data_IF_776001640482
#
_entry.id   IF_776001640482
#
_cell.length_a   1.000
_cell.length_b   1.000
_cell.length_c   1.000
_cell.angle_alpha   90.00
_cell.angle_beta   90.00
_cell.angle_gamma   90.00
#
_symmetry.space_group_name_H-M   'P 1'
#
loop_
_entity.id
_entity.type
_entity.pdbx_description
1 polymer ?
#
# COMPACT_ATOMS: atom_id res chain seq x y z
N UNK A 1 64.01 28.26 59.46
CA UNK A 1 62.92 28.36 59.16
C UNK A 1 62.40 28.63 57.64
N UNK A 2 63.60 29.33 57.15
CA UNK A 2 63.16 29.55 55.67
C UNK A 2 62.75 28.26 54.79
N UNK A 3 63.38 27.17 54.83
CA UNK A 3 63.55 26.15 53.99
C UNK A 3 61.70 25.23 54.06
N UNK A 4 61.09 25.86 54.96
CA UNK A 4 59.58 24.89 54.75
C UNK A 4 58.97 25.56 54.24
N UNK A 5 58.98 27.02 54.22
CA UNK A 5 57.37 27.74 53.42
C UNK A 5 57.99 27.71 52.12
N UNK A 6 59.59 27.26 51.44
CA UNK A 6 60.08 26.57 49.91
C UNK A 6 59.22 25.71 49.67
N UNK A 7 59.08 24.46 50.93
CA UNK A 7 58.93 22.98 50.39
C UNK A 7 57.14 23.32 50.16
N UNK A 8 56.46 23.85 50.84
CA UNK A 8 55.26 23.78 51.28
C UNK A 8 54.74 24.61 49.77
N UNK A 9 55.11 25.96 50.03
CA UNK A 9 55.06 26.06 48.43
C UNK A 9 54.97 25.67 46.92
N UNK A 10 56.14 24.62 46.59
CA UNK A 10 56.45 23.59 46.40
C UNK A 10 55.28 22.54 45.63
N UNK A 11 55.18 22.19 46.97
CA UNK A 11 54.10 21.07 47.12
C UNK A 11 52.39 21.55 46.64
N UNK A 12 52.19 22.55 47.24
CA UNK A 12 51.25 23.46 46.66
C UNK A 12 51.18 23.36 45.40
N UNK A 13 51.98 23.45 44.41
CA UNK A 13 52.62 24.25 43.35
C UNK A 13 52.41 22.84 42.42
N UNK A 14 52.89 21.73 43.39
CA UNK A 14 52.62 20.29 42.76
C UNK A 14 51.40 19.84 42.55
N UNK A 15 50.16 20.20 43.60
CA UNK A 15 48.80 19.89 43.58
C UNK A 15 48.08 20.69 43.22
N UNK A 16 48.75 21.68 42.08
CA UNK A 16 48.12 22.66 41.41
C UNK A 16 47.84 22.57 39.86
N UNK A 17 49.44 21.91 39.66
CA UNK A 17 49.74 21.49 37.87
C UNK A 17 48.68 20.58 37.77
N UNK A 18 48.18 19.49 38.28
CA UNK A 18 47.24 19.05 37.18
C UNK A 18 45.61 19.75 36.74
N UNK A 19 45.06 20.50 38.01
CA UNK A 19 44.41 21.46 37.75
C UNK A 19 44.09 22.79 36.63
N UNK A 20 45.90 23.06 36.73
CA UNK A 20 45.66 24.38 35.33
C UNK A 20 46.14 23.34 34.24
N UNK A 21 46.05 22.19 34.07
CA UNK A 21 46.27 21.15 32.55
C UNK A 21 44.66 21.30 32.41
N UNK A 22 43.68 20.55 33.51
CA UNK A 22 42.21 20.53 32.97
C UNK A 22 41.91 22.03 32.50
N UNK A 23 42.15 23.24 33.55
CA UNK A 23 41.58 24.58 33.44
C UNK A 23 42.24 24.56 31.77
N UNK A 24 43.08 24.26 31.07
CA UNK A 24 44.02 25.03 30.07
C UNK A 24 43.21 24.68 28.96
N UNK A 25 42.24 23.32 28.78
CA UNK A 25 40.99 22.65 27.52
C UNK A 25 40.27 24.13 27.58
N UNK A 26 40.19 23.93 26.02
CA UNK A 26 40.08 25.02 25.41
C UNK A 26 38.06 25.18 25.61
N UNK A 27 37.55 23.75 26.09
CA UNK A 27 36.05 23.42 26.25
C UNK A 27 35.80 24.50 27.74
N UNK A 28 36.62 25.32 28.32
CA UNK A 28 36.45 25.79 29.57
C UNK A 28 36.70 27.40 28.98
N UNK A 29 35.10 27.42 28.83
CA UNK A 29 34.56 28.68 28.41
C UNK A 29 34.22 29.42 29.28
N UNK A 30 33.85 31.19 29.25
CA UNK A 30 33.28 32.01 30.23
C UNK A 30 32.26 31.68 31.22
N UNK A 31 31.44 31.04 31.08
CA UNK A 31 30.51 30.19 31.57
C UNK A 31 31.20 29.93 33.02
N UNK A 32 32.07 28.36 32.33
CA UNK A 32 32.85 27.60 33.48
C UNK A 32 33.99 28.54 34.48
N UNK A 33 34.48 29.27 33.99
CA UNK A 33 35.66 30.49 34.43
C UNK A 33 34.41 31.61 35.45
N UNK A 34 33.09 31.89 35.03
CA UNK A 34 31.86 32.24 36.53
C UNK A 34 32.10 31.64 37.37
N UNK A 35 31.33 30.30 36.89
CA UNK A 35 31.18 29.33 38.52
C UNK A 35 32.26 28.92 39.09
N UNK A 36 33.80 29.04 38.81
CA UNK A 36 34.79 28.63 39.59
C UNK A 36 35.11 30.02 40.02
N UNK A 37 34.62 31.61 39.69
CA UNK A 37 34.97 32.62 40.22
C UNK A 37 33.83 32.66 41.73
N UNK A 38 32.59 32.01 41.63
CA UNK A 38 31.56 31.64 42.59
C UNK A 38 31.88 30.67 43.58
N UNK A 39 32.46 29.71 43.21
CA UNK A 39 33.11 28.64 44.42
C UNK A 39 34.15 29.46 45.06
N UNK A 40 35.25 29.68 44.26
CA UNK A 40 36.29 30.37 45.34
C UNK A 40 36.18 31.45 45.54
N UNK A 41 35.07 32.53 45.58
CA UNK A 41 34.53 33.85 45.69
C UNK A 41 35.89 34.86 45.42
N UNK A 42 36.41 34.64 44.63
CA UNK A 42 37.77 35.34 43.91
C UNK A 42 36.53 35.92 42.18
N UNK A 43 36.94 36.99 42.23
CA UNK A 43 36.90 38.09 40.83
C UNK A 43 38.31 37.97 40.12
N UNK A 44 38.07 37.53 38.94
CA UNK A 44 38.76 37.70 38.05
C UNK A 44 38.73 38.14 36.31
N UNK A 45 39.15 39.21 36.37
CA UNK A 45 39.14 39.54 34.62
C UNK A 45 39.42 37.92 33.51
N UNK A 46 38.66 37.45 32.74
CA UNK A 46 38.93 36.44 32.04
C UNK A 46 39.68 36.39 30.76
N UNK A 47 39.64 38.06 30.51
CA UNK A 47 40.46 38.56 29.30
C UNK A 47 42.01 38.06 29.03
N UNK A 48 42.21 37.23 28.11
CA UNK A 48 43.56 36.31 27.81
C UNK A 48 44.79 37.29 28.13
N UNK A 49 44.52 38.29 27.70
CA UNK A 49 45.94 39.69 27.42
C UNK A 49 45.75 39.86 29.45
N UNK A 50 45.10 39.78 30.06
CA UNK A 50 45.45 40.12 31.96
C UNK A 50 45.01 38.91 32.43
N UNK A 51 45.00 37.89 32.13
CA UNK A 51 44.53 36.35 32.99
C UNK A 51 46.09 36.02 33.15
N UNK A 52 46.89 36.41 34.21
CA UNK A 52 48.06 35.74 34.95
C UNK A 52 47.51 34.20 35.96
N UNK A 53 48.84 33.49 36.01
CA UNK A 53 48.92 32.35 36.53
C UNK A 53 49.04 32.88 38.03
N UNK A 54 49.48 34.17 38.72
CA UNK A 54 49.44 34.45 39.91
C UNK A 54 47.61 34.32 40.28
N UNK A 55 46.62 34.84 39.50
CA UNK A 55 45.25 35.20 39.88
C UNK A 55 45.01 33.50 40.18
N UNK A 56 45.35 32.60 39.61
CA UNK A 56 45.18 30.91 39.74
C UNK A 56 45.74 30.91 41.29
N UNK A 57 46.76 31.27 41.58
CA UNK A 57 47.47 31.15 42.97
C UNK A 57 46.30 31.59 44.12
N UNK A 58 46.26 33.22 43.57
CA UNK A 58 45.62 34.08 44.76
C UNK A 58 44.45 33.61 45.36
N UNK A 59 43.67 32.81 44.20
CA UNK A 59 42.35 32.42 44.47
C UNK A 59 42.61 31.15 45.32
N UNK A 60 43.49 30.72 45.53
CA UNK A 60 43.66 29.31 46.78
C UNK A 60 42.71 28.15 46.25
N UNK A 61 43.05 27.54 44.86
CA UNK A 61 42.23 26.93 44.10
C UNK A 61 42.52 25.36 45.07
N UNK A 62 43.80 25.38 46.07
CA UNK A 62 43.84 23.98 46.65
C UNK A 62 42.78 23.55 47.82
N UNK A 63 42.04 24.67 47.96
CA UNK A 63 40.72 24.56 49.07
C UNK A 63 39.36 23.76 48.00
N UNK A 64 39.38 23.52 46.69
CA UNK A 64 38.52 23.23 45.94
C UNK A 64 38.99 22.96 44.61
N UNK A 65 40.32 22.04 44.75
CA UNK A 65 40.65 21.26 43.60
C UNK A 65 39.55 20.15 42.82
N UNK A 66 38.90 19.59 43.49
CA UNK A 66 37.76 18.36 43.54
C UNK A 66 36.71 19.62 42.27
N UNK A 67 36.47 20.52 43.08
CA UNK A 67 34.98 20.97 42.41
C UNK A 67 35.48 21.77 41.10
N UNK A 68 36.48 21.85 40.74
CA UNK A 68 37.56 22.44 39.97
C UNK A 68 37.57 21.55 38.63
N UNK A 69 38.44 20.47 39.07
CA UNK A 69 38.21 19.35 38.05
C UNK A 69 36.70 19.07 37.55
N UNK A 70 36.32 18.86 38.55
CA UNK A 70 34.82 18.91 38.02
C UNK A 70 34.04 19.66 37.10
N UNK A 71 34.30 20.52 37.57
CA UNK A 71 33.76 21.48 36.39
C UNK A 71 34.59 21.82 35.04
N UNK A 72 35.76 21.75 35.14
CA UNK A 72 36.59 20.98 33.79
C UNK A 72 36.21 19.90 33.02
N UNK A 73 36.25 18.80 33.47
CA UNK A 73 35.38 17.62 33.19
C UNK A 73 34.25 17.63 32.69
N UNK A 74 33.17 18.40 33.20
CA UNK A 74 32.21 19.13 32.97
C UNK A 74 32.38 19.41 31.71
N UNK A 75 33.14 20.55 31.24
CA UNK A 75 33.27 21.62 29.95
C UNK A 75 33.66 20.62 29.32
N UNK A 76 34.23 19.53 29.02
CA UNK A 76 34.86 18.79 27.98
C UNK A 76 33.71 17.77 27.61
N UNK A 77 33.02 17.47 28.73
CA UNK A 77 31.67 16.70 27.88
C UNK A 77 30.91 17.35 27.67
N UNK A 78 30.29 18.85 27.89
CA UNK A 78 29.59 19.58 27.34
C UNK A 78 29.92 19.84 25.75
N UNK A 79 31.31 20.07 25.82
CA UNK A 79 31.56 20.47 24.42
C UNK A 79 31.58 19.32 23.02
N UNK A 80 31.64 17.78 23.96
CA UNK A 80 31.22 17.29 22.69
C UNK A 80 29.61 16.91 22.49
N UNK A 81 29.17 17.32 23.64
CA UNK A 81 27.56 17.04 23.25
C UNK A 81 26.80 18.40 22.07
N UNK A 82 28.08 19.60 22.45
CA UNK A 82 27.52 20.55 21.53
C UNK A 82 28.25 20.09 20.32
N UNK A 83 29.55 19.75 19.89
CA UNK A 83 30.00 19.36 18.66
C UNK A 83 29.01 18.55 17.92
N UNK A 84 28.54 17.21 18.37
CA UNK A 84 27.33 16.30 18.40
C UNK A 84 26.44 17.26 18.00
N UNK A 85 25.93 18.12 18.19
CA UNK A 85 24.58 18.58 17.90
C UNK A 85 24.61 19.63 16.88
N UNK A 86 25.62 20.42 16.79
CA UNK A 86 26.24 21.09 15.68
C UNK A 86 26.00 20.36 14.24
N UNK A 87 27.13 18.95 14.32
CA UNK A 87 27.17 17.88 13.49
C UNK A 87 25.61 17.35 12.82
N UNK A 88 24.15 17.95 13.88
CA UNK A 88 23.54 17.46 13.35
C UNK A 88 22.78 18.45 12.64
N UNK A 89 22.55 19.91 13.01
CA UNK A 89 22.58 20.63 12.83
C UNK A 89 22.45 21.08 11.26
N UNK A 90 24.08 20.79 10.43
CA UNK A 90 25.19 20.80 9.72
C UNK A 90 24.10 19.74 8.83
N UNK A 91 24.11 18.39 8.93
CA UNK A 91 23.60 17.61 8.22
C UNK A 91 22.44 17.37 8.00
N UNK A 92 21.38 18.29 8.32
CA UNK A 92 19.91 18.62 8.22
C UNK A 92 19.70 19.46 7.36
N UNK A 93 20.73 20.95 7.42
CA UNK A 93 20.79 22.02 6.67
C UNK A 93 21.13 21.62 5.00
N UNK A 94 21.22 20.30 4.72
CA UNK A 94 21.85 20.25 2.74
C UNK A 94 21.06 19.03 2.66
N UNK A 95 20.06 18.59 3.66
CA UNK A 95 19.06 17.21 3.38
C UNK A 95 17.90 18.05 2.40
N UNK A 96 17.78 17.33 1.18
CA UNK A 96 17.10 18.08 -0.36
C UNK A 96 15.87 16.51 -0.26
N UNK A 97 14.81 16.81 -0.56
CA UNK A 97 13.58 16.07 -1.11
C UNK A 97 13.94 15.84 -2.60
N UNK A 98 13.69 14.63 -2.95
CA UNK A 98 13.76 14.44 -4.44
C UNK A 98 12.51 14.03 -5.14
N UNK A 99 12.35 14.49 -6.11
CA UNK A 99 10.94 14.00 -6.87
C UNK A 99 11.37 13.59 -8.13
N UNK A 100 9.95 12.73 -8.68
CA UNK A 100 10.10 11.70 -9.57
C UNK A 100 8.86 11.94 -10.59
N UNK A 101 8.78 12.21 -12.11
CA UNK A 101 8.06 11.97 -13.52
C UNK A 101 6.87 11.60 -12.35
N UNK A 102 5.78 11.90 -12.91
CA UNK A 102 4.71 10.92 -13.34
C UNK A 102 3.87 11.93 -14.16
N UNK A 103 3.79 10.29 -15.27
CA UNK A 103 3.13 10.10 -16.67
C UNK A 103 3.08 11.07 -17.29
N UNK A 104 2.27 12.95 -16.84
CA UNK A 104 2.30 13.71 -18.55
C UNK A 104 2.36 14.45 -17.61
N UNK A 105 2.45 14.85 -16.06
CA UNK A 105 2.44 15.88 -15.23
C UNK A 105 3.68 16.22 -14.81
N UNK A 106 4.84 16.03 -15.12
CA UNK A 106 6.00 16.18 -14.25
C UNK A 106 6.44 15.60 -13.00
N UNK A 107 7.27 16.43 -12.44
CA UNK A 107 8.02 15.65 -11.07
C UNK A 107 7.09 16.05 -9.66
N UNK A 108 6.08 15.34 -9.53
CA UNK A 108 4.75 15.18 -8.66
C UNK A 108 4.91 14.74 -7.90
N UNK A 109 6.09 13.86 -7.50
CA UNK A 109 5.97 12.35 -6.52
C UNK A 109 7.29 12.45 -5.82
N UNK A 110 7.05 12.38 -4.39
CA UNK A 110 8.70 11.75 -4.10
C UNK A 110 8.89 10.52 -4.39
N UNK A 111 10.69 10.77 -4.79
CA UNK A 111 11.05 9.71 -5.15
C UNK A 111 11.14 8.33 -3.69
N UNK A 112 10.50 7.68 -4.16
CA UNK A 112 10.48 6.43 -2.71
C UNK A 112 12.34 6.27 -2.14
N UNK A 113 12.66 5.67 -2.70
CA UNK A 113 14.25 5.15 -2.24
C UNK A 113 14.62 6.09 -1.69
N UNK A 114 14.85 7.90 -2.00
CA UNK A 114 15.30 8.81 -1.19
C UNK A 114 14.73 8.66 0.03
N UNK A 115 13.22 9.41 -0.06
CA UNK A 115 12.15 9.64 0.49
C UNK A 115 12.68 8.61 2.01
N UNK A 116 13.22 7.23 1.84
CA UNK A 116 13.05 6.22 2.62
C UNK A 116 13.99 5.80 3.29
N UNK A 117 15.27 6.70 2.62
CA UNK A 117 16.61 6.67 3.12
C UNK A 117 16.40 7.98 4.27
N UNK A 118 15.96 9.07 3.80
CA UNK A 118 15.64 10.53 4.86
C UNK A 118 14.67 10.39 5.89
N UNK A 119 14.01 9.24 5.84
CA UNK A 119 12.96 8.93 7.19
C UNK A 119 14.03 7.68 8.17
N UNK A 120 14.81 7.14 7.36
CA UNK A 120 15.75 6.39 8.25
C UNK A 120 16.89 7.14 8.91
N UNK A 121 17.38 7.85 8.12
CA UNK A 121 17.91 8.91 8.65
C UNK A 121 17.84 10.22 9.98
N UNK A 122 16.49 10.33 9.91
CA UNK A 122 15.53 10.97 10.98
C UNK A 122 15.02 10.48 11.56
N UNK A 123 14.64 9.42 12.02
CA UNK A 123 14.94 8.23 13.00
C UNK A 123 16.07 8.11 13.58
N UNK A 124 17.37 7.94 13.42
CA UNK A 124 18.42 7.96 13.86
C UNK A 124 19.09 9.30 14.48
N UNK A 125 18.78 10.23 13.64
CA UNK A 125 19.39 11.66 14.10
C UNK A 125 18.39 11.88 15.00
N UNK A 126 16.71 11.16 15.19
CA UNK A 126 16.28 11.78 16.36
C UNK A 126 16.58 11.10 18.07
N UNK A 127 16.95 9.52 17.49
CA UNK A 127 17.55 9.01 18.43
C UNK A 127 19.47 9.66 19.02
N UNK A 128 19.64 9.71 18.04
CA UNK A 128 21.24 10.34 18.61
C UNK A 128 20.94 12.00 19.72
N UNK A 129 20.03 13.08 19.19
CA UNK A 129 19.44 13.66 19.72
C UNK A 129 19.03 13.25 20.92
N UNK A 130 17.85 12.64 21.05
CA UNK A 130 17.54 11.80 22.46
C UNK A 130 18.29 11.06 23.89
N UNK A 131 19.42 10.40 23.03
CA UNK A 131 20.89 10.09 23.76
C UNK A 131 21.57 11.44 24.32
N UNK A 132 21.62 12.44 23.57
CA UNK A 132 22.21 14.06 24.01
C UNK A 132 21.55 14.78 25.11
N UNK A 133 19.68 14.61 25.01
CA UNK A 133 18.95 15.39 26.19
C UNK A 133 19.00 14.30 27.39
N UNK A 134 19.27 13.37 27.48
CA UNK A 134 19.40 12.19 28.70
C UNK A 134 21.07 12.51 29.51
N UNK A 135 22.16 13.25 28.32
CA UNK A 135 23.25 13.53 29.04
C UNK A 135 22.89 14.40 30.32
N UNK A 136 23.09 14.58 31.23
CA UNK A 136 23.53 15.20 32.30
C UNK A 136 24.68 16.83 31.78
N UNK A 137 24.93 16.84 30.87
CA UNK A 137 26.16 17.79 30.28
C UNK A 137 25.25 18.21 29.24
N UNK A 138 24.09 18.21 29.13
CA UNK A 138 23.08 19.09 28.36
C UNK A 138 22.32 20.17 28.34
N UNK A 139 23.01 20.30 29.66
CA UNK A 139 21.87 21.55 30.74
C UNK A 139 21.65 22.57 30.09
N UNK A 140 22.95 23.10 29.88
CA UNK A 140 23.08 24.54 29.12
C UNK A 140 22.28 24.71 27.31
N UNK A 141 22.39 23.68 26.82
CA UNK A 141 22.12 23.59 25.28
C UNK A 141 20.43 23.25 25.63
N UNK A 142 19.58 22.66 26.73
CA UNK A 142 18.59 21.92 27.00
C UNK A 142 17.56 22.06 25.85
N UNK A 143 17.22 23.37 26.32
CA UNK A 143 16.38 24.00 25.12
C UNK A 143 16.33 24.02 23.92
N UNK A 144 16.84 24.51 23.49
CA UNK A 144 17.72 24.40 21.84
C UNK A 144 18.00 23.06 21.24
N UNK A 145 18.25 22.06 22.09
CA UNK A 145 18.19 20.54 21.45
C UNK A 145 17.00 19.91 21.50
N UNK A 146 16.10 20.54 22.86
CA UNK A 146 15.08 19.95 22.37
C UNK A 146 13.77 20.41 21.74
N UNK A 147 14.19 21.67 21.45
CA UNK A 147 13.60 22.33 20.13
C UNK A 147 13.64 21.57 18.55
N UNK A 148 15.09 21.43 18.17
CA UNK A 148 15.88 20.78 17.39
C UNK A 148 14.99 19.44 17.42
N UNK A 149 14.81 18.76 18.29
CA UNK A 149 14.31 17.46 18.06
C UNK A 149 12.54 17.55 18.19
N UNK A 150 12.15 18.71 18.67
CA UNK A 150 10.58 18.38 18.59
C UNK A 150 10.72 19.07 16.47
N UNK A 151 11.65 19.87 16.02
CA UNK A 151 11.59 19.79 14.36
C UNK A 151 11.36 18.42 13.83
N UNK A 152 12.28 17.66 14.16
CA UNK A 152 12.51 16.30 13.52
C UNK A 152 11.78 15.52 13.68
N UNK A 153 11.18 15.46 14.78
CA UNK A 153 9.66 14.55 14.95
C UNK A 153 8.76 14.89 14.52
N UNK A 154 8.26 16.15 14.42
CA UNK A 154 7.32 16.66 13.43
C UNK A 154 7.43 16.16 12.16
N UNK A 155 8.95 16.98 11.38
CA UNK A 155 9.24 16.32 10.03
C UNK A 155 9.16 15.08 9.64
N UNK A 156 9.29 13.95 10.67
CA UNK A 156 9.30 12.52 10.25
C UNK A 156 7.46 12.08 10.23
N UNK A 157 6.74 12.94 11.56
CA UNK A 157 5.24 12.89 11.14
C UNK A 157 4.63 13.33 9.52
N UNK A 158 5.14 14.08 9.02
CA UNK A 158 4.31 14.92 8.22
C UNK A 158 5.15 13.73 6.66
N UNK A 159 6.47 13.88 6.35
CA UNK A 159 6.90 12.98 5.18
C UNK A 159 5.69 11.88 5.60
N UNK A 160 5.52 10.97 6.32
CA UNK A 160 5.12 9.62 6.81
C UNK A 160 3.82 10.20 5.89
N UNK A 161 2.88 11.06 6.30
CA UNK A 161 1.27 11.23 6.22
C UNK A 161 1.43 11.92 4.91
N UNK A 162 2.68 12.01 4.18
CA UNK A 162 2.81 12.97 2.87
C UNK A 162 3.32 11.43 1.58
N UNK A 163 3.85 10.14 2.42
CA UNK A 163 3.84 8.84 1.24
C UNK A 163 2.86 8.52 1.59
N UNK A 164 1.51 8.35 2.77
CA UNK A 164 0.33 7.93 2.88
C UNK A 164 -0.56 8.53 1.77
N UNK A 165 -0.74 9.55 1.59
CA UNK A 165 -1.12 10.26 0.64
C UNK A 165 -0.96 10.28 -0.45
N UNK A 166 0.46 10.37 -1.10
CA UNK A 166 0.72 10.18 -2.05
C UNK A 166 0.45 8.97 -2.91
N UNK A 167 0.15 7.65 -1.99
CA UNK A 167 -0.25 6.31 -2.46
C UNK A 167 -1.26 6.13 -2.46
N UNK A 168 -2.00 6.79 -1.45
CA UNK A 168 -3.97 7.15 -1.58
C UNK A 168 -4.57 7.52 -3.27
N UNK A 169 -3.60 9.04 -3.71
CA UNK A 169 -3.49 9.71 -4.45
C UNK A 169 -3.32 8.83 -5.75
N UNK A 170 -2.05 8.18 -6.10
CA UNK A 170 -1.71 7.53 -7.16
C UNK A 170 -3.04 6.73 -7.58
N UNK A 171 -3.18 6.04 -6.69
CA UNK A 171 -4.32 4.94 -7.10
C UNK A 171 -5.63 5.32 -6.92
N UNK A 172 -5.90 6.56 -6.49
CA UNK A 172 -7.03 7.09 -6.99
C UNK A 172 -7.19 7.95 -8.40
N UNK A 173 -6.30 8.34 -8.78
CA UNK A 173 -5.78 8.89 -9.69
C UNK A 173 -5.48 8.15 -10.91
N UNK A 174 -5.36 6.47 -10.84
CA UNK A 174 -5.39 5.25 -11.89
C UNK A 174 -6.97 5.41 -11.87
N UNK A 175 -7.70 5.32 -11.06
CA UNK A 175 -9.21 4.75 -10.77
C UNK A 175 -10.03 5.84 -12.11
N UNK A 176 -9.87 7.34 -11.55
CA UNK A 176 -10.78 8.42 -11.75
C UNK A 176 -9.75 9.22 -13.22
N UNK A 177 -8.76 8.22 -13.63
CA UNK A 177 -8.26 8.87 -14.88
C UNK A 177 -9.00 8.05 -16.20
N UNK A 178 -9.86 7.09 -15.73
CA UNK A 178 -10.50 6.40 -16.86
C UNK A 178 -11.91 6.80 -17.11
N UNK A 179 -12.53 6.82 -17.48
CA UNK A 179 -13.57 7.49 -17.91
C UNK A 179 -14.83 7.32 -17.68
N UNK A 180 -15.36 5.64 -17.44
CA UNK A 180 -16.66 5.56 -17.35
C UNK A 180 -16.93 5.45 -15.32
N UNK A 181 -16.04 5.37 -14.72
CA UNK A 181 -15.62 5.01 -13.62
C UNK A 181 -16.02 6.77 -12.98
N UNK A 182 -15.86 7.90 -13.81
CA UNK A 182 -16.00 9.13 -13.24
C UNK A 182 -17.70 9.69 -13.77
N UNK A 183 -17.84 8.61 -14.78
CA UNK A 183 -19.57 9.07 -15.00
C UNK A 183 -20.41 8.38 -13.98
N UNK A 184 -20.12 7.17 -13.15
CA UNK A 184 -20.90 6.13 -12.40
C UNK A 184 -20.72 7.49 -10.87
N UNK A 185 -19.91 8.00 -10.53
CA UNK A 185 -19.08 8.93 -9.53
C UNK A 185 -18.77 9.91 -9.14
N UNK A 186 -19.66 10.88 -9.97
CA UNK A 186 -19.56 12.03 -10.70
C UNK A 186 -19.02 13.09 -9.60
N UNK A 187 -19.59 13.08 -8.02
CA UNK A 187 -19.14 13.45 -6.61
C UNK A 187 -18.02 13.31 -6.51
N UNK A 188 -17.45 12.36 -6.25
CA UNK A 188 -16.22 11.98 -5.69
C UNK A 188 -15.32 12.05 -7.22
N UNK A 189 -15.16 12.08 -8.31
CA UNK A 189 -14.54 12.61 -9.67
C UNK A 189 -14.39 14.02 -9.25
N UNK A 190 -15.45 14.60 -9.20
CA UNK A 190 -15.05 16.15 -8.91
C UNK A 190 -14.28 16.44 -7.64
N UNK A 191 -14.37 15.75 -6.42
CA UNK A 191 -13.62 16.37 -5.61
C UNK A 191 -12.56 15.85 -5.39
N UNK A 192 -11.91 14.65 -6.54
CA UNK A 192 -11.02 13.97 -6.39
C UNK A 192 -10.09 15.33 -7.50
N UNK A 193 -10.85 15.68 -8.15
CA UNK A 193 -10.05 16.96 -9.15
C UNK A 193 -9.88 17.81 -8.29
N UNK A 194 -10.26 18.25 -7.27
CA UNK A 194 -9.89 19.34 -6.34
C UNK A 194 -8.43 18.76 -5.48
N UNK A 195 -8.51 17.70 -4.96
CA UNK A 195 -7.99 16.88 -3.98
C UNK A 195 -6.34 17.19 -5.35
N UNK A 196 -6.58 17.11 -6.80
CA UNK A 196 -5.37 16.72 -7.16
C UNK A 196 -4.98 17.97 -7.66
N UNK A 197 -5.35 19.14 -8.15
CA UNK A 197 -5.19 20.62 -8.40
C UNK A 197 -4.55 21.10 -6.82
N UNK A 198 -4.94 20.77 -5.36
CA UNK A 198 -4.28 21.14 -3.99
C UNK A 198 -2.56 20.30 -4.48
N UNK A 199 -2.98 18.47 -4.36
CA UNK A 199 -1.50 17.59 -4.47
C UNK A 199 -0.70 18.52 -5.28
N UNK A 200 -0.97 18.89 -6.56
CA UNK A 200 -0.17 19.63 -7.89
C UNK A 200 0.60 21.17 -7.19
N UNK A 201 -0.02 21.95 -6.41
CA UNK A 201 0.44 22.97 -5.74
C UNK A 201 1.31 22.43 -4.23
N UNK A 202 1.32 21.42 -3.86
CA UNK A 202 2.33 21.32 -2.79
C UNK A 202 3.20 20.59 -3.16
N UNK A 203 3.27 19.79 -3.97
CA UNK A 203 4.07 18.99 -4.79
C UNK A 203 4.97 20.08 -5.64
N UNK A 204 4.71 21.02 -6.23
CA UNK A 204 5.15 22.30 -7.25
C UNK A 204 6.08 23.21 -6.01
N UNK A 205 5.52 23.68 -5.18
CA UNK A 205 6.02 24.56 -4.13
C UNK A 205 7.02 23.60 -3.32
N UNK A 206 6.91 22.54 -3.21
CA UNK A 206 8.03 21.42 -2.39
C UNK A 206 9.20 21.30 -3.32
N UNK A 207 8.98 21.10 -5.04
CA UNK A 207 10.10 20.97 -5.38
C UNK A 207 10.94 22.58 -5.68
N UNK A 208 10.36 23.67 -5.84
CA UNK A 208 10.68 24.86 -5.46
C UNK A 208 11.90 24.62 -4.37
N UNK A 209 11.21 24.02 -3.23
CA UNK A 209 12.26 24.60 -1.86
C UNK A 209 12.45 23.24 -1.29
N UNK A 210 13.56 22.05 -1.73
CA UNK A 210 13.71 21.17 -1.86
C UNK A 210 14.69 20.77 0.04
N UNK A 211 14.55 21.70 0.80
CA UNK A 211 14.92 21.26 1.87
C UNK A 211 13.93 20.59 2.92
N UNK A 212 14.19 19.61 3.70
CA UNK A 212 13.57 18.57 3.84
C UNK A 212 13.08 19.46 5.63
N UNK A 213 13.64 20.27 5.91
CA UNK A 213 13.28 21.01 7.49
C UNK A 213 12.48 22.29 6.86
N UNK A 214 12.86 22.77 5.88
CA UNK A 214 12.37 24.43 5.83
C UNK A 214 11.10 23.98 5.35
N UNK A 215 10.77 23.05 4.13
CA UNK A 215 9.57 22.72 3.60
C UNK A 215 8.91 22.36 4.49
N UNK A 216 9.52 21.13 5.47
CA UNK A 216 8.09 20.14 5.98
C UNK A 216 7.54 21.27 7.50
N UNK A 217 8.68 21.82 7.80
CA UNK A 217 8.74 22.35 9.58
C UNK A 217 8.01 23.62 9.17
N UNK A 218 7.99 24.94 8.36
CA UNK A 218 8.14 25.97 7.90
C UNK A 218 6.60 26.33 7.11
N UNK A 219 6.15 25.20 6.48
CA UNK A 219 5.28 25.29 5.31
C UNK A 219 4.11 25.19 5.54
N UNK A 220 3.18 26.26 5.80
CA UNK A 220 1.37 26.19 6.41
C UNK A 220 0.96 25.07 4.92
N UNK A 221 1.26 25.01 3.61
CA UNK A 221 0.85 24.23 2.88
C UNK A 221 0.34 22.67 3.66
N UNK A 222 1.93 22.17 3.95
CA UNK A 222 1.42 21.14 4.71
C UNK A 222 0.63 20.81 5.86
N UNK A 223 -0.32 21.87 6.24
CA UNK A 223 -0.85 21.76 7.70
C UNK A 223 -2.81 20.76 6.71
N UNK A 224 -2.30 21.19 5.45
CA UNK A 224 -3.60 20.97 4.27
C UNK A 224 -3.57 18.91 4.44
N UNK A 225 -2.31 18.90 4.44
CA UNK A 225 -2.34 17.47 4.25
C UNK A 225 -3.28 16.29 5.02
N UNK A 226 -3.22 16.59 6.46
CA UNK A 226 -4.67 15.73 7.22
C UNK A 226 -5.58 16.06 6.29
N UNK A 227 -6.31 17.15 5.52
CA UNK A 227 -7.62 17.37 5.36
C UNK A 227 -7.72 16.51 4.12
N UNK A 228 -6.53 16.71 3.09
CA UNK A 228 -6.53 15.72 1.68
C UNK A 228 -6.56 14.35 2.17
N UNK A 229 -5.99 13.64 2.73
CA UNK A 229 -5.99 12.66 3.66
C UNK A 229 -7.36 11.89 3.71
N UNK A 230 -8.27 12.99 4.80
CA UNK A 230 -9.19 12.84 4.96
C UNK A 230 -10.71 12.91 3.78
N UNK A 231 -10.69 13.52 2.54
CA UNK A 231 -10.97 13.57 1.40
C UNK A 231 -10.64 12.32 0.85
N UNK A 232 -9.55 12.10 0.72
CA UNK A 232 -9.05 10.71 -0.22
C UNK A 232 -9.66 9.79 0.58
N UNK A 233 -9.05 9.60 1.61
CA UNK A 233 -10.09 8.10 2.22
C UNK A 233 -11.66 7.99 2.39
N UNK A 234 -11.88 9.35 2.18
CA UNK A 234 -13.38 9.31 1.95
C UNK A 234 -13.76 8.78 0.81
N UNK A 235 -13.04 8.94 -0.32
CA UNK A 235 -13.23 8.71 -1.99
C UNK A 235 -12.72 7.28 -1.77
N UNK A 236 -12.40 6.82 -1.36
CA UNK A 236 -11.63 5.65 -1.34
C UNK A 236 -13.12 4.93 -1.10
N UNK A 237 -13.56 5.14 0.43
CA UNK A 237 -14.17 4.36 1.02
C UNK A 237 -15.40 4.69 0.14
N UNK A 238 -15.97 5.50 -0.64
CA UNK A 238 -17.11 5.53 -1.63
C UNK A 238 -16.79 4.58 -2.48
N UNK A 239 -15.64 4.83 -3.16
CA UNK A 239 -15.63 3.82 -4.22
C UNK A 239 -15.46 2.53 -4.14
N UNK A 240 -15.07 1.68 -2.42
CA UNK A 240 -15.02 0.53 -1.58
C UNK A 240 -16.70 0.17 -2.21
N UNK A 241 -17.53 1.21 -1.25
CA UNK A 241 -19.05 0.88 -1.11
C UNK A 241 -19.70 0.63 -2.77
N UNK A 242 -19.49 1.48 -3.74
CA UNK A 242 -19.59 1.07 -5.18
C UNK A 242 -19.03 -0.29 -5.85
N UNK A 243 -18.04 -0.88 -5.57
CA UNK A 243 -17.28 -1.79 -5.34
C UNK A 243 -18.27 -3.03 -5.31
N UNK A 244 -18.46 -3.01 -3.87
CA UNK A 244 -19.25 -4.22 -3.26
C UNK A 244 -20.75 -3.96 -3.81
N UNK A 245 -21.53 -3.19 -4.34
CA UNK A 245 -22.76 -2.60 -4.97
C UNK A 245 -22.52 -3.18 -6.31
N UNK A 246 -21.52 -3.46 -7.07
CA UNK A 246 -21.27 -4.02 -8.27
C UNK A 246 -20.93 -5.72 -8.38
N UNK A 247 -20.17 -6.07 -7.02
CA UNK A 247 -20.46 -7.23 -6.70
C UNK A 247 -21.56 -8.36 -6.38
N UNK A 248 -22.38 -7.32 -5.45
CA UNK A 248 -24.20 -7.95 -5.08
C UNK A 248 -24.87 -7.80 -6.40
N UNK A 249 -24.93 -7.33 -7.38
CA UNK A 249 -25.40 -7.25 -8.54
C UNK A 249 -24.99 -8.76 -9.61
N UNK A 250 -23.34 -9.14 -9.59
CA UNK A 250 -22.75 -10.12 -10.63
C UNK A 250 -22.25 -10.39 -9.63
N UNK A 251 -22.08 -11.55 -8.44
CA UNK A 251 -21.84 -12.36 -7.25
C UNK A 251 -20.35 -12.71 -8.15
N UNK A 252 -19.95 -13.47 -9.07
CA UNK A 252 -18.88 -13.95 -9.79
C UNK A 252 -17.13 -12.73 -9.61
N UNK A 253 -17.75 -11.44 -9.58
CA UNK A 253 -16.93 -10.44 -9.42
C UNK A 253 -16.45 -10.38 -8.31
N UNK A 254 -17.10 -11.65 -7.16
CA UNK A 254 -15.71 -11.79 -5.68
C UNK A 254 -14.59 -12.90 -5.79
N UNK A 255 -14.86 -13.11 -7.37
CA UNK A 255 -13.54 -14.33 -7.40
C UNK A 255 -12.17 -13.00 -7.90
N UNK A 256 -12.96 -11.75 -8.33
CA UNK A 256 -11.33 -10.94 -8.82
C UNK A 256 -10.80 -9.65 -8.06
N UNK A 257 -10.05 -9.31 -7.99
CA UNK A 257 -9.45 -8.49 -6.71
C UNK A 257 -10.03 -7.20 -7.57
N UNK A 258 -9.81 -6.50 -6.49
CA UNK A 258 -10.38 -4.95 -6.99
C UNK A 258 -9.97 -4.08 -7.98
N UNK A 259 -8.43 -4.69 -8.24
CA UNK A 259 -7.60 -3.60 -9.55
C UNK A 259 -8.30 -4.57 -10.91
N UNK A 260 -8.66 -5.90 -10.88
CA UNK A 260 -9.27 -5.92 -12.11
C UNK A 260 -10.84 -5.62 -12.13
N UNK A 261 -11.54 -5.64 -10.94
CA UNK A 261 -12.55 -5.12 -11.62
C UNK A 261 -13.06 -3.59 -11.73
N UNK A 262 -11.75 -2.94 -11.37
CA UNK A 262 -11.69 -1.69 -11.54
C UNK A 262 -11.48 -1.41 -13.36
N UNK A 263 -10.55 -2.27 -13.89
CA UNK A 263 -10.03 -2.38 -15.07
C UNK A 263 -11.64 -3.11 -16.03
N UNK A 264 -11.73 -3.94 -15.75
CA UNK A 264 -13.42 -4.08 -15.82
C UNK A 264 -14.41 -2.96 -16.05
N UNK A 265 -14.58 -2.49 -15.00
CA UNK A 265 -15.77 -1.09 -15.45
C UNK A 265 -15.33 -0.14 -15.49
N UNK A 266 -13.88 0.25 -15.63
CA UNK A 266 -13.16 1.53 -16.53
C UNK A 266 -13.67 1.26 -18.04
N UNK A 267 -13.51 0.48 -18.24
CA UNK A 267 -14.13 0.53 -19.85
C UNK A 267 -15.19 -0.18 -20.18
N UNK A 268 -15.73 -0.23 -19.52
CA UNK A 268 -17.60 -0.42 -19.51
C UNK A 268 -18.24 -0.41 -20.73
N UNK A 269 -17.86 1.17 -21.22
CA UNK A 269 -18.79 1.38 -22.48
C UNK A 269 -18.37 0.47 -23.83
N UNK A 270 -17.07 -0.16 -23.88
CA UNK A 270 -16.73 -1.07 -24.64
C UNK A 270 -16.40 -2.26 -24.16
N UNK A 271 -18.21 -3.77 -24.61
CA UNK A 271 -17.89 -5.08 -24.25
C UNK A 271 -16.86 -6.09 -24.75
N UNK A 272 -15.67 -5.45 -26.00
CA UNK A 272 -14.65 -6.11 -26.06
C UNK A 272 -13.55 -6.53 -25.29
N UNK A 273 -13.40 -5.45 -24.24
CA UNK A 273 -12.72 -4.96 -22.84
C UNK A 273 -12.05 -6.10 -22.49
N UNK A 274 -13.52 -6.59 -21.78
CA UNK A 274 -14.06 -7.59 -21.28
C UNK A 274 -13.25 -9.18 -21.31
N UNK A 275 -12.22 -9.16 -22.67
CA UNK A 275 -11.84 -10.61 -22.97
C UNK A 275 -10.86 -10.74 -22.49
N UNK A 276 -9.30 -10.37 -21.68
CA UNK A 276 -8.64 -10.41 -21.18
C UNK A 276 -9.00 -11.20 -19.50
N UNK A 277 -10.50 -10.85 -19.20
CA UNK A 277 -10.74 -11.12 -17.84
C UNK A 277 -11.92 -11.77 -17.82
N UNK A 278 -12.42 -12.68 -19.08
CA UNK A 278 -13.51 -13.80 -18.79
C UNK A 278 -12.99 -14.89 -18.12
N UNK A 279 -11.45 -15.31 -18.37
CA UNK A 279 -11.30 -17.13 -17.75
C UNK A 279 -11.32 -16.34 -16.72
N UNK A 280 -11.35 -15.52 -15.87
CA UNK A 280 -11.47 -15.26 -14.22
C UNK A 280 -12.23 -15.03 -13.48
N UNK A 281 -13.66 -14.72 -14.47
CA UNK A 281 -14.49 -14.66 -14.00
C UNK A 281 -15.62 -15.70 -14.11
N UNK A 282 -15.25 -16.54 -15.15
CA UNK A 282 -15.95 -17.47 -15.61
C UNK A 282 -15.06 -19.40 -15.94
N UNK A 283 -15.55 -20.12 -15.53
CA UNK A 283 -15.11 -21.62 -15.26
C UNK A 283 -15.73 -22.29 -16.71
N UNK A 284 -14.21 -22.26 -17.93
CA UNK A 284 -14.69 -22.74 -19.31
C UNK A 284 -14.82 -21.98 -20.36
N UNK A 285 -15.28 -20.75 -20.09
CA UNK A 285 -15.08 -19.45 -20.78
C UNK A 285 -13.56 -18.48 -21.24
N UNK A 286 -13.43 -18.39 -21.91
CA UNK A 286 -11.68 -18.65 -22.77
C UNK A 286 -11.76 -17.37 -23.05
N UNK A 287 -13.17 -17.08 -24.34
CA UNK A 287 -13.16 -15.80 -25.26
C UNK A 287 -14.80 -16.41 -25.93
N UNK A 288 -15.14 -14.72 -26.36
CA UNK A 288 -16.61 -14.45 -26.68
C UNK A 288 -16.31 -13.95 -28.02
N UNK A 289 -16.96 -14.41 -29.21
CA UNK A 289 -17.22 -13.47 -30.64
C UNK A 289 -18.19 -12.57 -30.40
N UNK A 290 -17.90 -11.61 -30.62
CA UNK A 290 -18.85 -10.12 -30.66
C UNK A 290 -19.17 -10.08 -32.23
N UNK A 291 -20.19 -9.52 -32.47
CA UNK A 291 -20.91 -8.78 -33.96
C UNK A 291 -21.40 -7.58 -33.37
N UNK A 292 -21.40 -6.75 -34.36
CA UNK A 292 -21.35 -5.34 -34.55
C UNK A 292 -23.32 -5.67 -34.95
N UNK A 293 -24.34 -5.06 -33.90
CA UNK A 293 -25.55 -5.04 -35.13
C UNK A 293 -25.77 -3.54 -34.92
N UNK A 294 -26.30 -3.10 -35.94
CA UNK A 294 -26.79 -1.38 -36.94
C UNK A 294 -28.71 -1.83 -36.41
N UNK A 295 -29.37 -0.82 -35.79
CA UNK A 295 -30.35 -1.46 -35.80
C UNK A 295 -30.83 -0.37 -37.12
N UNK A 296 -32.05 -0.87 -37.20
CA UNK A 296 -33.01 -0.13 -38.18
C UNK A 296 -33.85 0.56 -38.42
N UNK A 297 -33.97 0.39 -36.92
CA UNK A 297 -35.10 1.65 -36.56
C UNK A 297 -33.72 3.33 -36.05
N UNK A 298 -34.89 4.03 -37.30
CA UNK A 298 -34.07 5.74 -37.06
C UNK A 298 -34.12 6.12 -35.38
N UNK A 299 -32.76 6.57 -35.33
CA UNK A 299 -32.22 6.80 -33.82
C UNK A 299 -31.85 5.91 -32.89
N UNK A 300 -31.95 4.07 -33.04
CA UNK A 300 -31.42 3.72 -32.31
C UNK A 300 -29.44 3.79 -32.26
N UNK A 301 -28.48 3.40 -31.02
CA UNK A 301 -27.25 3.43 -31.61
C UNK A 301 -27.03 1.77 -32.02
N UNK A 302 -26.20 1.74 -32.82
CA UNK A 302 -24.66 0.21 -32.60
C UNK A 302 -24.73 -0.18 -31.11
N UNK A 303 -25.34 -1.42 -31.38
CA UNK A 303 -24.79 -2.24 -29.99
C UNK A 303 -23.68 -3.52 -30.19
N UNK A 304 -23.30 -4.09 -29.20
CA UNK A 304 -22.57 -5.78 -29.60
C UNK A 304 -23.36 -6.27 -29.46
N UNK A 305 -23.63 -7.74 -29.95
CA UNK A 305 -23.89 -9.06 -29.42
C UNK A 305 -23.03 -10.47 -29.17
N UNK A 306 -22.78 -10.93 -28.49
CA UNK A 306 -22.57 -12.12 -28.33
C UNK A 306 -23.20 -13.29 -28.77
N UNK A 307 -22.45 -13.77 -30.11
CA UNK A 307 -22.86 -14.66 -30.96
C UNK A 307 -22.35 -16.28 -30.73
N UNK A 308 -21.35 -16.48 -30.16
CA UNK A 308 -20.45 -18.05 -29.75
C UNK A 308 -19.52 -18.09 -28.71
N UNK A 309 -19.38 -18.27 -27.81
CA UNK A 309 -18.52 -18.70 -26.72
C UNK A 309 -17.75 -19.87 -26.94
N UNK A 310 -16.24 -19.50 -26.71
CA UNK A 310 -15.09 -19.94 -26.85
C UNK A 310 -14.47 -20.74 -25.61
N UNK A 311 -14.06 -21.30 -25.21
CA UNK A 311 -13.44 -22.69 -24.09
C UNK A 311 -12.08 -22.39 -23.93
N UNK A 312 -11.48 -22.85 -22.92
CA UNK A 312 -10.31 -22.72 -23.31
C UNK A 312 -9.33 -23.96 -23.47
N UNK A 313 -10.04 -24.97 -23.90
CA UNK A 313 -9.73 -26.11 -24.44
C UNK A 313 -9.52 -26.14 -26.35
N UNK A 314 -10.78 -24.71 -26.65
CA UNK A 314 -10.61 -24.67 -28.05
C UNK A 314 -11.73 -24.76 -28.62
N UNK A 315 -12.81 -25.83 -28.05
CA UNK A 315 -14.18 -25.44 -28.18
C UNK A 315 -15.27 -24.73 -28.56
N UNK A 316 -15.84 -24.96 -29.48
CA UNK A 316 -16.66 -23.39 -29.74
C UNK A 316 -18.32 -23.91 -29.88
N UNK A 317 -19.18 -23.22 -29.61
CA UNK A 317 -20.62 -23.09 -29.15
C UNK A 317 -20.87 -21.93 -29.90
N UNK A 318 -22.03 -22.16 -30.64
CA UNK A 318 -23.04 -20.92 -30.91
C UNK A 318 -24.10 -20.44 -30.08
N UNK A 319 -23.97 -19.57 -29.56
CA UNK A 319 -25.33 -18.85 -28.61
C UNK A 319 -26.35 -19.51 -29.96
N UNK A 320 -27.79 -20.00 -28.91
CA UNK A 320 -28.86 -20.15 -29.38
C UNK A 320 -29.85 -19.32 -29.62
N UNK A 321 -29.71 -17.84 -28.50
CA UNK A 321 -30.16 -16.52 -29.01
C UNK A 321 -28.75 -15.80 -28.31
N UNK A 322 -28.89 -14.72 -29.27
CA UNK A 322 -27.43 -13.94 -29.43
C UNK A 322 -27.48 -12.79 -28.09
N UNK A 323 -26.72 -13.00 -27.26
CA UNK A 323 -26.30 -11.69 -26.09
C UNK A 323 -26.28 -10.39 -26.16
N UNK A 324 -26.92 -9.31 -26.08
CA UNK A 324 -26.79 -7.99 -26.48
C UNK A 324 -25.99 -7.54 -25.41
N UNK A 325 -25.08 -6.89 -25.22
CA UNK A 325 -24.18 -5.91 -24.07
C UNK A 325 -24.68 -4.73 -24.22
N UNK A 326 -25.67 -4.51 -23.98
CA UNK A 326 -26.48 -2.97 -23.61
C UNK A 326 -26.58 -2.89 -22.22
N UNK A 327 -26.54 -1.94 -22.05
CA UNK A 327 -26.47 -1.17 -20.49
C UNK A 327 -25.35 -1.22 -19.65
N UNK A 328 -25.39 -2.14 -18.65
CA UNK A 328 -24.07 -1.95 -17.39
C UNK A 328 -23.45 -3.36 -18.04
N UNK A 329 -22.52 -3.52 -17.18
CA UNK A 329 -21.54 -4.34 -17.31
C UNK A 329 -22.24 -5.95 -16.48
N UNK A 330 -22.56 -5.86 -15.27
CA UNK A 330 -23.25 -6.41 -14.52
C UNK A 330 -24.80 -7.38 -15.34
N UNK A 331 -25.20 -6.73 -15.86
CA UNK A 331 -26.69 -6.80 -16.57
C UNK A 331 -26.54 -7.63 -17.65
N UNK A 332 -25.36 -7.26 -18.91
CA UNK A 332 -25.54 -7.94 -19.89
C UNK A 332 -24.71 -9.33 -19.56
N UNK A 333 -23.83 -9.41 -18.40
CA UNK A 333 -22.94 -10.34 -18.13
C UNK A 333 -23.89 -11.55 -17.50
N UNK A 334 -25.38 -11.13 -16.96
CA UNK A 334 -26.13 -11.72 -15.72
C UNK A 334 -26.98 -12.38 -17.29
N UNK A 335 -27.07 -12.06 -18.37
CA UNK A 335 -27.60 -12.49 -19.45
C UNK A 335 -26.86 -13.04 -20.31
N UNK A 336 -25.86 -13.36 -20.15
CA UNK A 336 -24.80 -13.82 -21.02
C UNK A 336 -24.80 -15.17 -20.14
N UNK A 337 -24.18 -15.16 -18.76
CA UNK A 337 -24.95 -16.73 -18.12
C UNK A 337 -26.20 -17.46 -17.95
N UNK A 338 -27.09 -16.89 -18.29
CA UNK A 338 -28.76 -17.67 -18.87
C UNK A 338 -28.37 -18.14 -20.14
N UNK A 339 -27.99 -16.92 -20.89
CA UNK A 339 -27.77 -17.73 -22.63
C UNK A 339 -27.16 -18.42 -22.67
N UNK A 340 -25.65 -18.80 -21.90
CA UNK A 340 -24.69 -19.95 -21.86
C UNK A 340 -25.57 -21.31 -21.55
N UNK A 341 -26.35 -21.05 -20.26
CA UNK A 341 -27.12 -22.03 -19.87
C UNK A 341 -27.96 -22.60 -20.71
N UNK A 342 -28.70 -21.62 -21.02
CA UNK A 342 -29.78 -21.95 -22.51
C UNK A 342 -29.68 -22.76 -23.28
N UNK A 343 -28.21 -22.21 -23.52
CA UNK A 343 -27.21 -22.34 -25.17
C UNK A 343 -27.14 -24.48 -25.09
N UNK A 344 -26.12 -24.39 -23.49
CA UNK A 344 -26.15 -25.97 -23.45
C UNK A 344 -27.17 -26.80 -23.16
N UNK A 345 -27.71 -26.64 -22.16
CA UNK A 345 -29.51 -27.18 -22.29
C UNK A 345 -29.99 -27.43 -23.53
N UNK A 346 -29.80 -26.85 -24.53
CA UNK A 346 -30.61 -27.20 -25.62
C UNK A 346 -29.70 -28.49 -26.28
N UNK A 347 -28.56 -27.96 -26.82
CA UNK A 347 -27.65 -28.65 -27.14
C UNK A 347 -27.48 -30.40 -26.51
N UNK A 348 -27.51 -29.94 -25.03
CA UNK A 348 -27.83 -31.51 -24.73
C UNK A 348 -29.08 -32.15 -24.88
N UNK A 349 -30.42 -31.47 -24.79
CA UNK A 349 -31.61 -32.09 -25.84
C UNK A 349 -31.33 -32.65 -27.23
N UNK A 350 -30.47 -31.70 -27.62
CA UNK A 350 -30.50 -32.33 -29.59
C UNK A 350 -29.48 -33.36 -29.48
N UNK A 351 -28.33 -33.22 -28.74
CA UNK A 351 -27.77 -34.38 -28.32
C UNK A 351 -28.35 -36.36 -28.77
N UNK A 352 -29.39 -35.90 -27.02
CA UNK A 352 -30.22 -37.14 -26.58
C UNK A 352 -31.07 -37.06 -27.69
N UNK A 353 -31.46 -36.72 -28.41
CA UNK A 353 -32.66 -36.74 -29.31
C UNK A 353 -32.18 -37.43 -30.32
N UNK A 354 -30.87 -36.77 -31.10
CA UNK A 354 -30.37 -37.44 -32.11
C UNK A 354 -30.00 -38.90 -31.79
N UNK A 355 -29.33 -38.82 -30.62
CA UNK A 355 -28.62 -40.19 -30.40
C UNK A 355 -30.56 -41.44 -30.19
N UNK A 356 -31.41 -40.63 -29.67
CA UNK A 356 -32.31 -41.69 -29.80
C UNK A 356 -32.67 -42.08 -31.05
N UNK A 357 -32.59 -41.48 -32.20
CA UNK A 357 -33.06 -41.70 -33.39
C UNK A 357 -32.29 -42.33 -33.85
N UNK A 358 -30.93 -42.77 -34.03
CA UNK A 358 -29.61 -43.12 -34.43
C UNK A 358 -29.70 -44.62 -33.49
N UNK A 359 -30.22 -45.22 -32.46
CA UNK A 359 -30.30 -46.42 -31.86
C UNK A 359 -30.26 -47.76 -32.54
N UNK A 360 -30.95 -47.54 -34.20
CA UNK A 360 -31.05 -48.20 -35.09
C UNK A 360 -29.90 -48.70 -35.69
N UNK A 361 -28.55 -48.03 -35.54
CA UNK A 361 -27.67 -48.53 -36.28
C UNK A 361 -26.34 -47.69 -35.07
N UNK A 362 -25.15 -48.51 -34.56
CA UNK A 362 -24.27 -48.05 -34.00
C UNK A 362 -23.11 -47.80 -34.71
N UNK A 363 -23.02 -47.72 -36.05
CA UNK A 363 -21.94 -47.39 -37.35
C UNK A 363 -21.74 -45.82 -37.31
N UNK A 364 -22.89 -44.80 -36.37
CA UNK A 364 -22.94 -43.84 -36.75
C UNK A 364 -22.35 -42.64 -35.46
N UNK A 365 -22.46 -44.05 -34.07
CA UNK A 365 -22.06 -43.08 -33.00
C UNK A 365 -20.67 -42.33 -32.95
N UNK A 366 -19.76 -42.72 -34.14
CA UNK A 366 -18.45 -41.80 -33.98
C UNK A 366 -18.82 -40.25 -34.44
N UNK A 367 -19.71 -40.63 -35.64
CA UNK A 367 -19.86 -39.28 -36.27
C UNK A 367 -20.81 -38.34 -35.50
N UNK A 368 -21.89 -38.61 -34.06
CA UNK A 368 -22.36 -38.35 -33.61
C UNK A 368 -21.83 -37.24 -32.59
N UNK A 369 -20.87 -38.11 -31.85
CA UNK A 369 -19.51 -37.81 -30.89
C UNK A 369 -18.76 -36.70 -31.39
N UNK A 370 -18.54 -37.12 -32.89
CA UNK A 370 -17.43 -35.38 -33.05
C UNK A 370 -18.37 -34.26 -33.38
N UNK A 371 -19.84 -34.04 -33.30
CA UNK A 371 -20.53 -33.22 -34.10
C UNK A 371 -20.77 -32.32 -32.72
N UNK A 372 -21.05 -32.79 -31.26
CA UNK A 372 -20.80 -32.10 -30.25
C UNK A 372 -19.75 -32.13 -29.31
N UNK A 373 -19.90 -31.23 -28.55
CA UNK A 373 -18.81 -30.77 -27.57
C UNK A 373 -18.28 -31.90 -26.57
N UNK A 374 -17.10 -32.21 -26.44
CA UNK A 374 -16.88 -33.41 -25.25
C UNK A 374 -17.66 -33.84 -24.22
N UNK A 375 -17.40 -32.40 -23.49
CA UNK A 375 -18.74 -32.76 -22.27
C UNK A 375 -20.26 -33.34 -22.41
N UNK A 376 -20.80 -32.65 -23.76
CA UNK A 376 -22.10 -32.57 -24.08
C UNK A 376 -21.93 -34.37 -24.69
N UNK A 377 -21.12 -34.79 -25.33
CA UNK A 377 -20.84 -36.12 -26.31
C UNK A 377 -20.99 -37.35 -24.61
N UNK A 378 -19.96 -36.80 -23.95
CA UNK A 378 -19.72 -37.61 -22.69
C UNK A 378 -20.92 -38.07 -22.34
N UNK A 379 -21.81 -36.86 -21.75
CA UNK A 379 -23.16 -36.91 -21.06
C UNK A 379 -24.39 -37.20 -21.91
N UNK A 380 -24.66 -37.02 -22.80
CA UNK A 380 -25.23 -38.09 -24.16
C UNK A 380 -25.20 -39.32 -24.09
N UNK A 381 -23.87 -40.02 -23.90
CA UNK A 381 -23.56 -41.67 -23.77
C UNK A 381 -23.76 -41.96 -22.43
N UNK A 382 -23.99 -41.21 -21.39
CA UNK A 382 -23.80 -41.81 -19.93
C UNK A 382 -25.74 -41.66 -19.96
N UNK A 383 -26.20 -40.74 -20.70
CA UNK A 383 -27.67 -40.92 -20.57
C UNK A 383 -28.51 -41.91 -21.00
N UNK A 384 -27.43 -42.65 -21.82
CA UNK A 384 -27.87 -43.53 -23.32
C UNK A 384 -28.02 -44.66 -22.33
N UNK A 385 -26.56 -45.02 -22.08
CA UNK A 385 -26.00 -46.18 -21.51
C UNK A 385 -26.90 -46.75 -19.54
N UNK A 386 -27.08 -45.42 -18.89
CA UNK A 386 -28.12 -45.70 -17.95
C UNK A 386 -29.68 -45.66 -18.50
N UNK A 387 -30.00 -45.07 -19.28
CA UNK A 387 -31.47 -45.44 -19.97
C UNK A 387 -31.96 -46.66 -20.42
N UNK A 388 -30.83 -47.40 -21.03
CA UNK A 388 -30.44 -48.71 -21.60
C UNK A 388 -30.82 -50.24 -20.48
N UNK A 389 -29.88 -49.75 -19.23
CA UNK A 389 -29.59 -50.40 -18.04
C UNK A 389 -30.81 -50.62 -17.51
N UNK A 390 -31.39 -49.32 -17.86
CA UNK A 390 -32.83 -49.48 -16.58
C UNK A 390 -33.50 -50.09 -16.94
N UNK A 391 -34.11 -49.92 -18.54
CA UNK A 391 -34.74 -50.94 -18.99
C UNK A 391 -34.57 -52.34 -19.41
N UNK A 392 -33.32 -52.53 -19.53
CA UNK A 392 -33.00 -54.16 -18.82
C UNK A 392 -33.48 -54.53 -17.74
N UNK A 393 -32.62 -53.87 -16.62
CA UNK A 393 -33.44 -54.25 -15.00
C UNK A 393 -34.90 -54.42 -15.33
N UNK A 394 -35.42 -53.10 -15.48
CA UNK A 394 -36.99 -53.45 -15.51
C UNK A 394 -37.89 -54.23 -16.00
N UNK A 395 -37.18 -54.58 -17.15
CA UNK A 395 -38.07 -56.17 -18.12
C UNK A 395 -37.06 -56.92 -17.55
N UNK A 396 -36.32 -56.93 -16.70
CA UNK A 396 -35.72 -59.07 -15.99
C UNK A 396 -36.62 -59.07 -14.71
N UNK A 397 -37.23 -57.86 -14.38
CA UNK A 397 -38.29 -57.93 -12.54
C UNK A 397 -39.27 -58.23 -13.01
N UNK A 398 -39.95 -57.11 -14.58
CA UNK A 398 -41.24 -58.41 -14.59
C UNK A 398 -41.28 -59.27 -15.20
N UNK A 399 -40.20 -59.86 -15.50
CA UNK A 399 -40.28 -61.34 -16.10
C UNK A 399 -40.33 -62.35 -14.91
N UNK A 400 -39.51 -62.26 -13.90
CA UNK A 400 -39.50 -62.45 -12.13
C UNK A 400 -41.19 -62.72 -11.79
N UNK A 401 -41.91 -61.60 -12.24
CA UNK A 401 -43.53 -61.75 -11.37
C UNK A 401 -44.36 -62.29 -12.27
N UNK A 402 -43.93 -62.64 -13.43
CA UNK A 402 -45.05 -63.41 -13.93
C UNK A 402 -44.67 -64.83 -14.17
N UNK A 403 -43.83 -65.94 -13.37
CA UNK A 403 -44.20 -66.99 -13.45
C UNK A 403 -44.57 -67.77 -11.95
N UNK A 404 -46.14 -68.06 -12.34
CA UNK A 404 -47.11 -69.12 -11.61
C UNK A 404 -45.54 -70.35 -10.71
N UNK A 405 -45.99 -70.61 -9.82
CA UNK A 405 -45.66 -72.18 -9.08
C UNK A 405 -45.84 -73.11 -10.36
N UNK A 406 -45.05 -74.35 -10.01
CA UNK A 406 -45.27 -75.47 -10.72
C UNK A 406 -46.62 -76.38 -10.16
N UNK A 407 -47.61 -76.98 -10.76
CA UNK A 407 -49.06 -77.58 -10.29
C UNK A 407 -48.55 -78.94 -9.58
N UNK A 408 -49.07 -79.23 -8.71
CA UNK A 408 -48.60 -80.52 -8.08
C UNK A 408 -47.71 -80.97 -6.85
N UNK A 409 -48.03 -80.50 -5.89
CA UNK A 409 -48.00 -81.55 -4.85
C UNK A 409 -49.62 -81.91 -4.05
N UNK A 410 -50.12 -83.00 -4.02
CA UNK A 410 -51.20 -83.25 -3.35
C UNK A 410 -51.05 -84.02 -2.26
N UNK A 411 -51.49 -83.49 -1.25
CA UNK A 411 -51.88 -84.57 -0.21
C UNK A 411 -51.10 -84.82 0.62
N UNK A 412 -51.71 -84.02 2.36
CA UNK A 412 -51.69 -85.12 3.58
C UNK A 412 -52.02 -84.14 4.60
N UNK A 413 -53.02 -83.71 4.93
CA UNK A 413 -53.61 -84.25 6.76
C UNK A 413 -52.60 -84.16 7.65
N UNK A 414 -52.69 -83.12 8.50
CA UNK A 414 -53.59 -83.07 9.47
C UNK A 414 -53.43 -81.62 10.21
#
# INVERSE_FOLDING_TARGET
MHTWSSRKSLNDFMELQPVIQELKNPAVVERHWQEIMRITGHKWRTDPDLFKLQNLVDANLLRVVDEVIDIASSSVREAEVETKFRAQEALWKDQELKFSEFKHRGPIILKGDDTSTKREALDESSLAINSMLSSRYCAFMRDTIQGFLHKLVRVSEIIAQWVEVQSTWQYLEAVFAGGDIMKQLPQEAKRFAMIDKAWQKIMNKANEMPNVLEFCYENELLQNLPNLKEQLDECQRKLSLYLEQKRNLFPRFYFVSDTVLLEILSQASDPQSIQPHLASIFDGLASVRFERIKPKEAGAQPYFQIVEMISGEGESLMMREPTPCVGNVEDWLNRLCAGMTATVREVVKASVTELSTLLGNTNYLGSIIERYPAQVSLLMLQFFWTADVTECITKVSCVHVGRNPPPHAQSATR
#
